data_IF_090739004277
#
_entry.id   IF_090739004277
#
_cell.length_a   1.000
_cell.length_b   1.000
_cell.length_c   1.000
_cell.angle_alpha   90.00
_cell.angle_beta   90.00
_cell.angle_gamma   90.00
#
_symmetry.space_group_name_H-M   'P 1'
#
loop_
_entity.id
_entity.type
_entity.pdbx_description
1 polymer ?
#
# COMPACT_ATOMS: atom_id res chain seq x y z
N UNK A 1 43.43 -82.14 16.53
CA UNK A 1 44.38 -81.83 17.42
C UNK A 1 44.38 -79.85 17.51
N UNK A 2 44.48 -78.99 18.64
CA UNK A 2 44.79 -77.93 18.89
C UNK A 2 44.15 -76.95 18.04
N UNK A 3 43.45 -75.64 18.44
CA UNK A 3 43.38 -74.80 19.47
C UNK A 3 42.32 -74.71 19.11
N UNK A 4 40.91 -75.00 20.37
CA UNK A 4 40.13 -73.93 21.40
C UNK A 4 39.93 -72.48 20.44
N UNK A 5 38.15 -72.16 20.83
CA UNK A 5 37.16 -71.60 21.90
C UNK A 5 38.02 -70.87 22.61
N UNK A 6 37.67 -69.43 23.12
CA UNK A 6 36.22 -69.15 23.78
C UNK A 6 35.48 -68.05 23.33
N UNK A 7 34.39 -67.30 23.76
CA UNK A 7 33.23 -67.69 23.66
C UNK A 7 32.12 -66.83 22.77
N UNK A 8 30.41 -66.70 23.43
CA UNK A 8 29.06 -66.15 22.91
C UNK A 8 29.39 -64.97 22.79
N UNK A 9 28.06 -64.39 22.76
CA UNK A 9 26.61 -64.35 23.28
C UNK A 9 25.50 -64.24 22.08
N UNK A 10 24.30 -64.34 22.64
CA UNK A 10 23.11 -64.41 21.75
C UNK A 10 23.08 -62.78 21.95
N UNK A 11 21.65 -62.46 21.49
CA UNK A 11 20.80 -62.96 20.52
C UNK A 11 19.50 -62.09 19.29
N UNK A 12 18.41 -62.65 19.20
CA UNK A 12 17.99 -62.36 17.89
C UNK A 12 16.76 -61.34 18.39
N UNK A 13 16.61 -60.39 17.26
CA UNK A 13 15.35 -59.32 16.68
C UNK A 13 15.08 -58.55 18.12
N UNK A 14 14.34 -57.52 17.48
CA UNK A 14 13.18 -57.15 16.86
C UNK A 14 13.51 -55.89 15.57
N UNK A 15 13.09 -55.62 14.58
CA UNK A 15 12.68 -54.33 14.04
C UNK A 15 11.62 -53.96 14.30
N UNK A 16 11.21 -52.98 15.10
CA UNK A 16 9.99 -51.91 15.36
C UNK A 16 10.39 -50.87 14.63
N UNK A 17 10.04 -50.42 13.54
CA UNK A 17 9.41 -49.18 13.20
C UNK A 17 8.32 -48.58 13.33
N UNK A 18 8.65 -47.75 14.24
CA UNK A 18 7.33 -46.30 14.35
C UNK A 18 8.44 -45.19 15.19
N UNK A 19 8.48 -44.27 14.26
CA UNK A 19 8.07 -42.62 14.60
C UNK A 19 9.48 -41.85 15.49
N UNK A 20 9.67 -41.10 15.19
CA UNK A 20 10.39 -40.32 15.99
C UNK A 20 12.25 -40.52 15.81
N UNK A 21 12.57 -39.09 15.67
CA UNK A 21 14.25 -38.56 15.93
C UNK A 21 15.41 -39.37 16.29
N UNK A 22 15.73 -39.88 15.40
CA UNK A 22 17.34 -39.84 15.64
C UNK A 22 17.96 -38.42 16.06
N UNK A 23 18.78 -38.54 17.24
CA UNK A 23 19.77 -37.27 17.35
C UNK A 23 21.15 -37.70 17.75
N UNK A 24 21.71 -37.59 16.20
CA UNK A 24 23.08 -37.58 16.07
C UNK A 24 23.95 -36.63 16.77
N UNK A 25 24.77 -36.21 17.47
CA UNK A 25 26.04 -35.22 17.73
C UNK A 25 26.85 -35.35 17.21
N UNK A 26 27.47 -34.85 16.94
CA UNK A 26 28.89 -34.64 16.35
C UNK A 26 29.33 -33.07 16.45
N UNK A 27 30.90 -33.19 16.47
CA UNK A 27 31.95 -31.74 15.79
C UNK A 27 32.44 -31.58 15.09
N UNK A 28 32.47 -30.34 14.08
CA UNK A 28 32.88 -29.84 13.44
C UNK A 28 34.03 -29.41 13.88
N UNK A 29 35.07 -29.31 13.20
CA UNK A 29 36.17 -28.85 13.00
C UNK A 29 36.41 -27.91 11.66
N UNK A 30 36.45 -26.47 12.24
CA UNK A 30 36.74 -25.24 11.03
C UNK A 30 37.86 -25.99 9.99
N UNK A 31 38.04 -26.34 8.88
CA UNK A 31 38.49 -26.22 7.53
C UNK A 31 38.26 -25.24 6.31
N UNK A 32 39.63 -24.72 5.77
CA UNK A 32 38.90 -24.16 4.29
C UNK A 32 39.44 -24.91 3.61
N UNK A 33 38.68 -25.21 2.45
CA UNK A 33 38.75 -25.66 0.89
C UNK A 33 37.80 -24.43 -0.40
N UNK A 34 39.18 -24.29 -1.01
CA UNK A 34 38.59 -23.48 -2.20
C UNK A 34 38.50 -24.02 -3.35
N UNK A 35 37.07 -24.31 -3.86
CA UNK A 35 37.17 -24.39 -5.36
C UNK A 35 36.60 -23.80 -6.14
N UNK A 36 37.23 -23.44 -7.02
CA UNK A 36 37.12 -22.51 -8.55
C UNK A 36 36.13 -23.07 -9.26
N UNK A 37 35.20 -22.41 -9.39
CA UNK A 37 34.57 -22.12 -10.72
C UNK A 37 34.57 -20.98 -11.86
N UNK A 38 34.88 -20.68 -12.60
CA UNK A 38 35.39 -19.89 -13.83
C UNK A 38 33.94 -19.57 -14.69
N UNK A 39 33.02 -18.71 -14.38
CA UNK A 39 32.41 -18.12 -15.51
C UNK A 39 31.68 -16.70 -14.94
N UNK A 40 32.01 -15.63 -15.96
CA UNK A 40 31.04 -13.56 -15.85
C UNK A 40 31.94 -13.23 -14.94
N UNK A 41 32.54 -12.11 -15.27
CA UNK A 41 32.97 -11.21 -14.35
C UNK A 41 31.58 -10.24 -14.25
N UNK A 42 32.34 -9.77 -12.45
CA UNK A 42 31.36 -8.98 -11.34
C UNK A 42 32.27 -9.56 -10.43
N UNK A 43 33.08 -8.03 -9.61
CA UNK A 43 33.59 -8.05 -8.44
C UNK A 43 32.22 -8.44 -7.34
N UNK A 44 32.50 -9.71 -6.33
CA UNK A 44 31.83 -9.82 -5.15
C UNK A 44 32.77 -8.96 -4.26
N UNK A 45 31.99 -8.11 -3.41
CA UNK A 45 32.44 -7.39 -1.97
C UNK A 45 31.42 -8.02 -0.90
N UNK A 46 32.20 -9.32 -0.27
CA UNK A 46 31.69 -9.33 1.10
C UNK A 46 31.44 -8.64 2.32
N UNK A 47 30.37 -8.68 2.53
CA UNK A 47 29.40 -7.57 3.68
C UNK A 47 29.44 -8.77 4.52
N UNK A 48 30.19 -8.27 5.90
CA UNK A 48 30.05 -9.36 6.79
C UNK A 48 28.67 -9.23 7.63
N UNK A 49 28.28 -9.89 7.76
CA UNK A 49 26.88 -10.45 8.24
C UNK A 49 27.16 -11.22 10.19
N UNK A 50 25.93 -10.41 10.94
CA UNK A 50 25.75 -10.37 12.03
C UNK A 50 25.47 -12.35 12.83
N UNK A 51 26.28 -12.16 13.68
CA UNK A 51 26.27 -13.81 13.89
C UNK A 51 25.25 -14.25 14.41
N UNK A 52 24.11 -13.92 14.77
CA UNK A 52 23.41 -13.95 16.13
C UNK A 52 22.31 -14.90 15.12
N UNK A 53 22.30 -14.63 13.63
CA UNK A 53 21.25 -15.15 12.83
C UNK A 53 21.59 -16.42 11.71
N UNK A 54 20.80 -17.51 12.86
CA UNK A 54 20.99 -18.95 12.25
C UNK A 54 19.90 -19.09 11.40
N UNK A 55 19.79 -18.92 9.87
CA UNK A 55 19.04 -19.20 8.74
C UNK A 55 19.16 -20.44 8.15
N UNK A 56 18.72 -21.70 8.96
CA UNK A 56 18.47 -23.56 8.00
C UNK A 56 17.89 -22.61 5.90
N UNK A 57 19.27 -22.84 5.21
CA UNK A 57 18.55 -22.66 4.21
C UNK A 57 18.00 -24.23 3.61
N UNK A 58 17.38 -24.40 3.39
CA UNK A 58 17.42 -25.73 2.25
C UNK A 58 16.86 -25.61 1.17
N UNK A 59 17.60 -25.57 -0.01
CA UNK A 59 17.54 -24.66 -1.50
C UNK A 59 16.87 -25.39 -2.68
N UNK A 60 16.00 -25.01 -3.41
CA UNK A 60 15.89 -24.68 -4.79
C UNK A 60 15.75 -23.95 -5.62
N UNK A 61 15.84 -22.50 -5.72
CA UNK A 61 15.94 -21.85 -6.82
C UNK A 61 14.95 -21.43 -7.66
N UNK A 62 14.02 -20.04 -7.73
CA UNK A 62 14.04 -19.94 -8.53
C UNK A 62 14.19 -18.17 -8.40
N UNK A 63 14.45 -17.01 -9.05
CA UNK A 63 14.72 -15.46 -8.74
C UNK A 63 13.08 -14.66 -8.01
N UNK A 64 13.57 -14.55 -6.71
CA UNK A 64 12.92 -13.72 -6.00
C UNK A 64 12.56 -14.50 -4.63
N UNK A 65 13.52 -14.26 -4.08
CA UNK A 65 13.53 -14.53 -2.15
C UNK A 65 12.97 -13.45 -1.25
N UNK A 66 12.07 -13.12 -0.94
CA UNK A 66 10.90 -12.50 -0.56
C UNK A 66 11.74 -12.92 1.17
N UNK A 67 11.99 -11.56 1.55
CA UNK A 67 12.61 -11.78 3.31
C UNK A 67 10.90 -11.12 3.93
N UNK A 68 10.41 -12.42 4.42
CA UNK A 68 9.42 -12.81 5.23
C UNK A 68 9.65 -13.17 6.47
N UNK A 69 10.56 -12.17 7.61
CA UNK A 69 10.61 -12.82 8.45
C UNK A 69 10.38 -12.47 9.75
N UNK A 70 9.58 -13.94 10.53
CA UNK A 70 8.71 -13.45 12.02
C UNK A 70 7.45 -13.10 12.26
N UNK A 71 6.20 -13.15 10.68
CA UNK A 71 5.45 -13.40 10.94
C UNK A 71 4.62 -14.77 11.15
N UNK A 72 5.10 -15.84 10.45
CA UNK A 72 4.18 -16.87 10.03
C UNK A 72 4.38 -18.10 10.95
N UNK A 73 4.35 -18.07 12.62
CA UNK A 73 3.91 -18.98 13.12
C UNK A 73 3.01 -18.35 13.95
N UNK A 74 2.67 -17.24 14.76
CA UNK A 74 1.79 -16.64 15.86
C UNK A 74 0.81 -16.58 14.92
N UNK A 75 0.84 -16.18 13.67
CA UNK A 75 -0.97 -15.56 13.00
C UNK A 75 -1.25 -17.13 12.70
N UNK A 76 -0.82 -18.11 12.70
CA UNK A 76 -1.37 -19.41 12.40
C UNK A 76 -2.21 -19.93 12.69
N UNK A 77 -2.62 -19.46 14.14
CA UNK A 77 -3.75 -19.95 14.90
C UNK A 77 -5.06 -19.19 15.17
N UNK A 78 -4.98 -17.65 14.85
CA UNK A 78 -5.96 -16.81 15.10
C UNK A 78 -6.77 -16.46 15.00
N UNK A 79 -7.59 -17.58 15.32
CA UNK A 79 -9.06 -17.28 15.41
C UNK A 79 -10.18 -16.15 15.61
N UNK A 80 -9.57 -15.41 16.54
CA UNK A 80 -10.03 -14.52 17.63
C UNK A 80 -9.53 -13.00 17.51
N UNK A 81 -10.74 -12.00 17.06
CA UNK A 81 -10.02 -10.51 17.13
C UNK A 81 -9.34 -9.73 18.00
N UNK A 82 -9.20 -10.36 19.30
CA UNK A 82 -8.71 -9.71 20.40
C UNK A 82 -7.20 -9.54 20.03
N UNK A 83 -6.54 -10.83 19.56
CA UNK A 83 -5.45 -11.10 19.38
C UNK A 83 -4.48 -10.18 18.26
N UNK A 84 -5.26 -10.33 17.25
CA UNK A 84 -4.65 -9.30 16.11
C UNK A 84 -4.84 -7.42 16.15
N UNK A 85 -6.06 -7.69 17.11
CA UNK A 85 -6.09 -5.81 17.62
C UNK A 85 -4.76 -5.82 18.66
N UNK A 86 -4.72 -6.51 19.47
CA UNK A 86 -3.58 -6.31 20.35
C UNK A 86 -2.11 -6.30 20.06
N UNK A 87 -1.68 -7.26 19.11
CA UNK A 87 -0.58 -7.42 17.88
C UNK A 87 -0.71 -5.86 17.15
N UNK A 88 -1.45 -5.59 16.72
CA UNK A 88 -1.87 -3.84 16.19
C UNK A 88 -1.90 -2.66 17.16
N UNK A 89 -1.89 -2.91 17.88
CA UNK A 89 -1.82 -1.28 19.40
C UNK A 89 -0.61 -1.27 19.44
N UNK A 90 -0.03 -2.01 19.45
CA UNK A 90 2.17 -1.50 19.65
C UNK A 90 2.35 -1.07 18.70
N UNK A 91 1.80 -0.79 17.14
CA UNK A 91 2.39 -0.44 15.66
C UNK A 91 1.25 0.64 15.80
N UNK A 92 0.23 0.78 16.20
CA UNK A 92 -0.31 2.17 16.13
C UNK A 92 0.32 3.13 17.50
N UNK A 93 0.37 2.39 18.24
CA UNK A 93 0.80 3.56 19.51
C UNK A 93 2.61 4.04 19.08
N UNK A 94 2.91 3.40 18.78
CA UNK A 94 4.54 3.54 18.03
C UNK A 94 4.33 4.78 17.24
N UNK A 95 3.42 4.95 16.04
CA UNK A 95 3.08 6.26 14.94
C UNK A 95 2.31 6.40 15.54
N UNK A 96 1.78 7.15 16.86
CA UNK A 96 0.74 8.15 17.17
C UNK A 96 -0.47 7.75 16.92
N UNK A 97 -1.33 6.54 16.69
CA UNK A 97 -2.25 6.38 16.73
C UNK A 97 -2.65 5.65 17.98
N UNK A 98 -4.33 6.11 18.25
CA UNK A 98 -4.82 5.42 19.34
C UNK A 98 -6.40 4.56 18.99
N UNK A 99 -6.00 3.44 18.79
CA UNK A 99 -7.15 2.33 18.65
C UNK A 99 -8.77 2.75 19.26
N UNK A 100 -9.60 2.97 19.07
CA UNK A 100 -10.78 3.12 19.50
C UNK A 100 -12.03 1.94 19.28
N UNK A 101 -11.78 1.57 18.39
CA UNK A 101 -13.11 0.13 18.35
C UNK A 101 -11.64 -0.82 17.83
N UNK A 102 -11.96 -1.98 18.37
CA UNK A 102 -11.58 -3.28 18.13
C UNK A 102 -11.86 -4.36 17.26
N UNK A 103 -12.48 -3.86 16.05
CA UNK A 103 -13.01 -4.46 15.18
C UNK A 103 -12.22 -5.22 13.83
N UNK A 104 -12.54 -6.29 13.10
CA UNK A 104 -12.30 -6.89 11.67
C UNK A 104 -12.91 -7.41 11.06
N UNK A 105 -12.33 -7.07 10.32
CA UNK A 105 -10.88 -7.21 9.45
C UNK A 105 -10.24 -5.80 9.64
N UNK A 106 -10.53 -5.00 9.94
CA UNK A 106 -10.25 -3.26 10.82
C UNK A 106 -10.59 -2.61 11.68
N UNK A 107 -10.14 -2.70 12.72
CA UNK A 107 -9.79 -1.21 13.89
C UNK A 107 -10.18 -0.38 13.23
N UNK A 108 -10.93 0.76 14.33
CA UNK A 108 -10.71 2.20 14.04
C UNK A 108 -9.82 2.56 14.82
N UNK A 109 -8.80 3.63 14.40
CA UNK A 109 -8.18 4.78 15.47
C UNK A 109 -8.16 6.22 15.07
N UNK A 110 -8.03 7.01 16.08
CA UNK A 110 -7.89 8.37 15.98
C UNK A 110 -6.42 8.71 15.88
N UNK A 111 -6.03 9.70 15.25
CA UNK A 111 -4.47 9.86 15.72
C UNK A 111 -4.68 11.05 17.00
N UNK A 112 -3.31 11.01 17.75
CA UNK A 112 -2.85 10.97 19.10
C UNK A 112 -2.61 12.71 19.06
N UNK A 113 -2.45 13.18 18.02
CA UNK A 113 -2.66 14.54 17.51
C UNK A 113 -3.33 14.97 16.42
N UNK A 114 -3.90 16.61 17.17
CA UNK A 114 -4.93 17.12 16.16
C UNK A 114 -4.43 17.95 14.68
N UNK A 115 -4.64 17.23 13.53
CA UNK A 115 -3.98 17.67 12.18
C UNK A 115 -4.15 19.23 11.87
N UNK A 116 -2.85 19.94 12.01
CA UNK A 116 -2.53 21.15 11.95
C UNK A 116 -2.06 21.48 11.00
N UNK A 117 -3.43 21.90 9.40
CA UNK A 117 -3.22 21.75 8.27
C UNK A 117 -2.40 22.57 7.29
N UNK A 118 -2.19 23.83 8.41
CA UNK A 118 -0.91 25.10 8.06
C UNK A 118 0.68 24.11 8.02
N UNK A 119 0.60 23.08 8.81
CA UNK A 119 1.54 22.46 9.28
C UNK A 119 2.33 21.70 8.21
N UNK A 120 1.11 20.34 7.96
CA UNK A 120 1.11 19.46 6.70
C UNK A 120 1.30 20.12 5.34
N UNK A 121 0.92 21.30 4.84
CA UNK A 121 1.34 22.17 3.78
C UNK A 121 2.24 22.76 3.56
N UNK A 122 3.35 23.10 4.61
CA UNK A 122 4.54 23.67 4.84
C UNK A 122 5.68 22.68 4.90
N UNK A 123 5.52 21.75 5.55
CA UNK A 123 6.41 20.63 5.72
C UNK A 123 5.90 19.55 4.09
N UNK A 124 5.23 19.63 3.29
CA UNK A 124 4.81 19.17 2.02
C UNK A 124 5.71 19.77 1.78
N UNK A 125 5.48 21.19 1.30
CA UNK A 125 6.21 21.80 0.46
C UNK A 125 7.72 22.19 0.84
N UNK A 126 8.27 22.19 1.86
CA UNK A 126 10.14 22.00 2.47
C UNK A 126 10.25 20.19 1.95
N UNK A 127 9.07 19.78 1.35
CA UNK A 127 10.00 18.60 1.32
C UNK A 127 10.09 18.39 -0.35
N UNK A 128 9.21 19.14 -1.42
CA UNK A 128 9.27 19.34 -2.44
C UNK A 128 10.44 20.17 -3.19
N UNK A 129 10.82 20.83 -2.22
CA UNK A 129 12.26 21.71 -2.59
C UNK A 129 13.64 20.77 -2.58
N UNK A 130 13.35 19.43 -1.68
CA UNK A 130 14.33 18.53 -1.88
C UNK A 130 14.11 17.48 -3.28
N UNK A 131 13.39 18.26 -4.21
CA UNK A 131 13.17 17.02 -4.76
C UNK A 131 14.47 16.98 -6.32
N UNK A 132 14.47 16.27 -7.02
CA UNK A 132 15.78 16.04 -7.63
C UNK A 132 15.71 15.47 -8.69
N UNK A 133 16.47 15.86 -9.90
CA UNK A 133 15.91 15.20 -11.49
C UNK A 133 16.35 14.11 -11.84
N UNK A 134 17.03 13.35 -10.38
CA UNK A 134 17.52 12.16 -10.64
C UNK A 134 16.50 10.84 -10.78
N UNK A 135 16.95 9.80 -11.07
CA UNK A 135 15.98 8.83 -11.65
C UNK A 135 15.51 8.15 -9.88
N UNK A 136 14.34 7.70 -9.90
CA UNK A 136 13.75 7.22 -8.82
C UNK A 136 15.10 6.01 -8.29
N UNK A 137 14.56 5.75 -7.05
CA UNK A 137 15.32 4.42 -6.13
C UNK A 137 14.43 3.16 -6.68
N UNK A 138 15.62 1.73 -7.48
CA UNK A 138 14.66 0.90 -7.27
C UNK A 138 14.63 -0.18 -5.86
N UNK A 139 15.47 0.32 -5.21
CA UNK A 139 15.23 -0.17 -4.01
C UNK A 139 14.83 0.86 -2.42
N UNK A 140 14.98 0.40 -1.33
CA UNK A 140 14.43 1.50 -0.11
C UNK A 140 16.32 1.80 0.04
N UNK A 141 16.11 3.08 0.73
CA UNK A 141 17.67 3.73 1.36
C UNK A 141 17.47 2.83 2.23
N UNK A 142 19.06 2.81 2.64
CA UNK A 142 19.61 2.30 3.78
C UNK A 142 19.08 2.41 5.32
N UNK A 143 18.60 1.60 6.02
CA UNK A 143 17.93 1.62 7.25
C UNK A 143 16.61 2.46 7.58
N UNK A 144 15.82 3.03 6.18
CA UNK A 144 14.73 3.52 5.97
C UNK A 144 13.40 2.75 5.64
N UNK A 145 13.88 1.05 5.56
CA UNK A 145 13.17 -0.05 4.96
C UNK A 145 12.27 -0.34 6.13
N UNK A 146 12.20 -0.05 7.34
CA UNK A 146 11.38 -0.47 8.45
C UNK A 146 10.07 0.21 8.61
N UNK A 147 10.09 1.55 8.21
CA UNK A 147 8.74 3.00 8.36
C UNK A 147 8.28 2.35 7.03
N UNK A 148 8.90 2.41 5.92
CA UNK A 148 8.05 2.23 4.57
C UNK A 148 7.77 0.97 4.44
N UNK A 149 8.07 -0.26 5.35
CA UNK A 149 7.47 -1.61 5.77
C UNK A 149 6.30 -1.61 7.03
N UNK A 150 5.71 -0.46 7.17
CA UNK A 150 5.31 -0.17 8.50
C UNK A 150 5.22 -0.86 10.06
N UNK A 151 6.81 -0.94 10.43
CA UNK A 151 7.42 -1.33 11.17
C UNK A 151 7.46 -3.01 10.68
N UNK A 152 8.05 -3.33 9.80
CA UNK A 152 7.65 -4.94 9.23
C UNK A 152 6.24 -5.53 9.36
N UNK A 153 5.03 -4.43 9.02
CA UNK A 153 4.28 -5.23 9.22
C UNK A 153 3.28 -5.41 7.72
N UNK A 154 4.39 -4.50 6.97
CA UNK A 154 4.14 -4.84 5.37
C UNK A 154 5.24 -5.70 4.82
N UNK A 155 4.69 -6.38 3.58
CA UNK A 155 5.75 -7.40 2.95
C UNK A 155 6.15 -6.43 1.55
N UNK A 156 7.64 -6.71 1.20
CA UNK A 156 8.19 -6.26 0.31
C UNK A 156 8.26 -7.25 -1.22
N UNK A 157 7.84 -6.42 -2.30
CA UNK A 157 8.08 -6.47 -3.76
C UNK A 157 8.84 -5.76 -4.33
N UNK A 158 10.00 -5.70 -5.26
CA UNK A 158 10.24 -5.08 -5.96
C UNK A 158 10.15 -5.13 -7.48
N UNK A 159 9.90 -3.92 -7.69
CA UNK A 159 9.11 -3.56 -9.38
C UNK A 159 9.40 -2.32 -9.93
N UNK A 160 9.94 -1.87 -10.52
CA UNK A 160 10.94 -0.53 -11.12
C UNK A 160 9.78 0.75 -11.93
N UNK A 161 9.51 1.60 -11.65
CA UNK A 161 9.03 2.32 -12.67
C UNK A 161 9.43 3.93 -12.52
N UNK A 162 9.76 4.29 -13.43
CA UNK A 162 10.06 6.13 -14.15
C UNK A 162 8.89 6.66 -14.69
N UNK A 163 8.16 6.96 -13.80
CA UNK A 163 6.93 7.87 -14.43
C UNK A 163 6.86 9.32 -15.10
N UNK A 164 7.76 9.81 -14.09
CA UNK A 164 8.26 11.32 -14.25
C UNK A 164 7.94 11.99 -15.63
N UNK A 165 7.96 11.56 -17.03
CA UNK A 165 7.36 11.72 -17.91
C UNK A 165 6.31 11.93 -18.09
N UNK A 166 5.23 11.56 -17.15
CA UNK A 166 4.16 11.36 -18.06
C UNK A 166 3.71 12.71 -16.93
N UNK A 167 4.11 13.18 -15.81
CA UNK A 167 3.92 14.58 -15.20
C UNK A 167 3.80 15.42 -16.70
N UNK A 168 4.73 15.59 -17.67
CA UNK A 168 4.57 16.46 -18.77
C UNK A 168 3.85 15.72 -20.06
N UNK A 169 3.03 14.83 -19.91
CA UNK A 169 2.28 14.71 -20.93
C UNK A 169 0.72 15.40 -20.87
N UNK A 170 0.11 16.38 -21.98
CA UNK A 170 -1.38 16.00 -21.76
C UNK A 170 -2.26 15.25 -22.40
N UNK A 171 -2.40 14.17 -22.18
CA UNK A 171 -3.61 13.31 -22.42
C UNK A 171 -4.66 14.05 -23.18
N UNK A 172 -4.97 13.57 -24.43
CA UNK A 172 -5.86 13.76 -25.18
C UNK A 172 -7.68 13.94 -24.62
N UNK A 173 -7.96 13.17 -23.39
CA UNK A 173 -9.05 13.19 -22.80
C UNK A 173 -9.21 14.21 -22.25
N UNK A 174 -8.08 15.23 -21.51
CA UNK A 174 -8.27 16.57 -21.02
C UNK A 174 -8.93 17.64 -21.59
N UNK A 175 -8.39 17.45 -23.54
CA UNK A 175 -8.83 18.22 -24.23
C UNK A 175 -10.57 18.18 -24.13
N UNK A 176 -11.28 16.77 -24.47
CA UNK A 176 -11.91 16.11 -25.03
C UNK A 176 -13.11 15.75 -23.80
N UNK A 177 -13.15 16.09 -23.19
CA UNK A 177 -13.90 16.19 -21.53
C UNK A 177 -15.73 16.80 -21.79
N UNK A 178 -15.92 17.23 -22.57
CA UNK A 178 -17.18 17.77 -23.22
C UNK A 178 -18.03 16.82 -23.85
N UNK A 179 -17.00 15.85 -24.55
CA UNK A 179 -17.29 14.96 -25.20
C UNK A 179 -17.96 13.84 -24.64
N UNK A 180 -16.36 13.19 -24.00
CA UNK A 180 -16.57 12.03 -22.76
C UNK A 180 -17.23 12.21 -22.02
N UNK A 181 -17.83 13.25 -21.10
CA UNK A 181 -18.58 13.05 -20.40
C UNK A 181 -20.26 12.73 -20.94
N UNK A 182 -20.13 12.55 -21.85
CA UNK A 182 -21.33 11.99 -22.60
C UNK A 182 -21.56 10.69 -22.93
N UNK A 183 -20.35 10.00 -22.48
CA UNK A 183 -20.55 8.29 -22.66
C UNK A 183 -21.19 7.69 -21.85
N UNK A 184 -21.41 6.16 -22.18
CA UNK A 184 -21.61 5.66 -21.08
C UNK A 184 -20.34 5.52 -19.80
N UNK A 185 -20.59 5.22 -18.54
CA UNK A 185 -20.07 5.24 -17.51
C UNK A 185 -18.92 4.26 -17.49
N UNK A 186 -18.95 2.70 -17.90
CA UNK A 186 -18.08 1.85 -18.33
C UNK A 186 -17.11 2.18 -19.53
N UNK A 187 -17.35 2.98 -20.25
CA UNK A 187 -16.95 3.84 -21.54
C UNK A 187 -15.96 4.46 -21.64
N UNK A 188 -15.86 5.46 -20.55
CA UNK A 188 -14.72 5.82 -20.11
C UNK A 188 -13.96 5.78 -19.53
N UNK A 189 -14.25 4.05 -18.95
CA UNK A 189 -13.00 3.23 -18.68
C UNK A 189 -11.74 3.12 -19.71
N UNK A 190 -12.31 3.26 -21.23
CA UNK A 190 -11.76 2.69 -22.34
C UNK A 190 -10.37 3.33 -22.21
N UNK A 191 -10.27 4.72 -21.76
CA UNK A 191 -9.12 5.17 -21.42
C UNK A 191 -7.84 4.57 -20.44
N UNK A 192 -8.21 3.81 -19.71
CA UNK A 192 -7.29 3.01 -18.45
C UNK A 192 -7.51 1.26 -18.91
N UNK A 193 -6.30 1.27 -18.28
CA UNK A 193 -6.10 -0.47 -18.36
C UNK A 193 -7.20 -1.15 -17.04
N UNK A 194 -7.39 -0.16 -16.11
CA UNK A 194 -8.27 -0.48 -15.19
C UNK A 194 -9.63 -0.61 -14.45
N UNK A 195 -10.59 -1.42 -15.31
CA UNK A 195 -11.60 -1.19 -15.38
C UNK A 195 -12.44 -0.77 -13.63
N UNK A 196 -11.48 -1.30 -12.83
CA UNK A 196 -11.88 -1.12 -11.11
C UNK A 196 -12.33 0.10 -10.69
N UNK A 197 -11.84 0.76 -11.70
CA UNK A 197 -12.34 2.28 -11.57
C UNK A 197 -14.25 3.06 -11.84
N UNK A 198 -14.80 1.87 -11.77
CA UNK A 198 -15.93 2.10 -12.46
C UNK A 198 -16.57 2.20 -10.56
N UNK A 199 -15.95 1.68 -9.96
CA UNK A 199 -16.46 1.61 -8.19
C UNK A 199 -16.70 3.16 -7.75
N UNK A 200 -16.06 3.74 -8.66
CA UNK A 200 -15.98 5.64 -8.03
C UNK A 200 -17.30 6.48 -8.45
N UNK A 201 -17.87 5.46 -10.04
CA UNK A 201 -19.10 6.21 -10.55
C UNK A 201 -20.31 5.19 -9.85
N UNK A 202 -19.81 3.72 -9.17
CA UNK A 202 -20.97 3.58 -8.20
C UNK A 202 -21.19 4.03 -7.01
N UNK A 203 -20.20 4.64 -6.12
CA UNK A 203 -20.12 5.34 -5.11
C UNK A 203 -20.71 6.63 -5.37
N UNK A 204 -20.42 7.69 -6.02
CA UNK A 204 -20.93 9.00 -6.54
C UNK A 204 -22.82 9.13 -6.84
N UNK A 205 -22.80 7.96 -7.34
CA UNK A 205 -24.31 7.44 -8.16
C UNK A 205 -25.11 7.07 -6.35
N UNK A 206 -24.42 6.28 -4.90
CA UNK A 206 -25.45 6.42 -4.36
C UNK A 206 -25.52 7.33 -3.23
N UNK A 207 -24.26 8.13 -3.39
CA UNK A 207 -24.02 9.28 -2.50
C UNK A 207 -23.81 10.68 -3.40
N UNK A 208 -25.29 10.50 -3.93
CA UNK A 208 -25.56 11.94 -4.88
C UNK A 208 -24.81 13.31 -5.03
N UNK A 209 -23.94 13.65 -5.81
CA UNK A 209 -23.18 14.89 -5.54
C UNK A 209 -23.68 16.51 -6.74
N UNK A 210 -25.31 16.18 -6.53
CA UNK A 210 -26.09 17.51 -7.28
C UNK A 210 -25.93 18.47 -6.43
N UNK A 211 -25.50 19.66 -7.17
CA UNK A 211 -24.75 21.29 -6.81
C UNK A 211 -23.56 21.26 -6.04
N UNK A 212 -23.03 19.89 -5.87
CA UNK A 212 -21.44 19.68 -4.89
C UNK A 212 -20.18 20.32 -5.81
N UNK A 213 -19.34 20.82 -4.57
CA UNK A 213 -18.18 21.58 -4.95
C UNK A 213 -17.07 20.72 -5.03
N UNK A 214 -16.43 19.82 -6.14
CA UNK A 214 -15.67 18.80 -5.68
C UNK A 214 -14.26 19.54 -5.99
N UNK A 215 -12.92 18.52 -5.06
CA UNK A 215 -11.82 18.52 -5.01
C UNK A 215 -10.89 17.30 -5.27
N UNK A 216 -10.58 17.24 -7.11
CA UNK A 216 -9.98 16.00 -7.40
C UNK A 216 -8.71 15.65 -7.16
N UNK A 217 -7.86 14.45 -6.58
CA UNK A 217 -6.88 14.77 -7.37
C UNK A 217 -6.41 13.83 -8.33
N UNK A 218 -5.97 14.40 -9.49
CA UNK A 218 -5.74 14.09 -10.84
C UNK A 218 -5.05 12.48 -10.52
N UNK A 219 -5.38 11.91 -11.87
CA UNK A 219 -4.43 10.50 -12.22
C UNK A 219 -4.26 11.17 -13.76
N UNK A 220 -3.49 10.54 -14.29
CA UNK A 220 -3.47 10.45 -16.04
C UNK A 220 -4.08 11.08 -17.22
N UNK A 221 -5.86 10.12 -16.51
CA UNK A 221 -6.64 10.90 -16.91
C UNK A 221 -7.72 11.29 -16.33
N UNK A 222 -9.02 11.91 -16.87
CA UNK A 222 -9.93 12.83 -16.08
C UNK A 222 -10.97 11.73 -15.43
N UNK A 223 -10.61 10.59 -15.32
CA UNK A 223 -11.85 9.50 -15.10
C UNK A 223 -12.92 10.18 -13.79
N UNK A 224 -11.92 10.56 -12.62
CA UNK A 224 -12.57 10.67 -11.46
C UNK A 224 -13.53 11.86 -11.66
N UNK A 225 -12.97 12.76 -12.47
CA UNK A 225 -13.66 14.25 -12.77
C UNK A 225 -14.87 14.02 -13.79
N UNK A 226 -14.68 12.73 -14.73
CA UNK A 226 -16.03 12.91 -15.25
C UNK A 226 -16.78 11.99 -14.63
N UNK A 227 -16.31 10.88 -14.06
CA UNK A 227 -17.31 10.84 -13.12
C UNK A 227 -18.69 11.11 -12.22
N UNK A 228 -17.93 12.18 -11.98
CA UNK A 228 -18.51 13.06 -10.62
C UNK A 228 -19.67 13.97 -11.68
N UNK A 229 -18.83 14.14 -12.27
CA UNK A 229 -20.13 15.11 -13.51
C UNK A 229 -21.39 14.59 -13.73
N UNK A 230 -20.60 12.92 -14.50
CA UNK A 230 -21.97 11.95 -14.28
C UNK A 230 -22.78 11.89 -13.25
N UNK A 231 -22.64 12.09 -12.27
CA UNK A 231 -23.41 12.23 -10.69
C UNK A 231 -23.78 13.51 -9.94
N UNK A 232 -23.52 14.34 -11.19
CA UNK A 232 -24.00 15.54 -11.16
C UNK A 232 -23.57 16.82 -10.11
N UNK A 233 -22.14 16.92 -9.86
CA UNK A 233 -20.94 17.18 -9.42
C UNK A 233 -21.23 18.81 -9.83
N UNK A 234 -21.44 20.18 -9.59
CA UNK A 234 -21.79 21.18 -10.29
C UNK A 234 -20.28 21.97 -10.36
N UNK A 235 -19.29 22.26 -10.09
CA UNK A 235 -17.93 22.56 -9.78
C UNK A 235 -17.21 21.65 -9.48
N UNK A 236 -15.76 21.40 -10.27
CA UNK A 236 -14.84 20.52 -9.74
C UNK A 236 -13.51 21.33 -9.82
N UNK A 237 -12.45 21.60 -8.97
CA UNK A 237 -11.35 21.77 -8.83
C UNK A 237 -10.73 20.22 -8.76
N UNK A 238 -9.46 20.26 -10.15
CA UNK A 238 -8.62 18.95 -9.97
C UNK A 238 -7.12 19.59 -9.80
N UNK A 239 -6.31 18.97 -9.17
CA UNK A 239 -5.18 19.04 -8.61
C UNK A 239 -3.83 18.22 -8.97
N UNK A 240 -2.94 18.42 -9.69
CA UNK A 240 -2.04 17.78 -9.94
C UNK A 240 -1.95 18.05 -11.34
N UNK A 241 -2.38 17.12 -12.57
CA UNK A 241 -2.36 17.67 -13.15
C UNK A 241 -2.81 18.90 -14.09
N UNK A 242 -2.27 19.69 -14.78
CA UNK A 242 -3.03 20.76 -15.15
C UNK A 242 -3.51 20.74 -16.70
N UNK A 243 -4.51 20.74 -16.73
CA UNK A 243 -5.63 21.05 -17.77
C UNK A 243 -6.05 22.23 -18.56
N UNK A 244 -6.38 21.77 -19.99
CA UNK A 244 -7.31 22.71 -20.09
C UNK A 244 -8.57 23.05 -19.22
N UNK A 245 -8.75 24.22 -18.73
CA UNK A 245 -10.33 24.49 -18.01
C UNK A 245 -11.31 24.12 -18.92
N UNK A 246 -12.51 24.36 -18.33
CA UNK A 246 -13.80 23.88 -18.93
C UNK A 246 -14.93 24.63 -18.18
N UNK A 247 -16.26 24.83 -18.44
CA UNK A 247 -16.89 25.56 -17.55
C UNK A 247 -17.24 25.10 -16.35
N UNK A 248 -17.00 23.37 -15.80
CA UNK A 248 -17.57 22.66 -14.77
C UNK A 248 -15.79 22.37 -13.93
N UNK A 249 -15.02 22.23 -14.51
CA UNK A 249 -13.43 21.79 -14.14
C UNK A 249 -12.29 23.34 -14.11
N UNK A 250 -11.75 23.54 -13.06
CA UNK A 250 -11.24 24.09 -13.43
C UNK A 250 -9.56 23.19 -12.58
N UNK A 251 -8.29 23.99 -13.19
CA UNK A 251 -7.12 23.01 -12.61
C UNK A 251 -5.83 23.57 -12.27
N UNK A 252 -5.43 23.16 -11.18
CA UNK A 252 -3.80 23.79 -10.86
C UNK A 252 -2.68 22.75 -10.25
N UNK A 253 -1.53 22.96 -9.96
CA UNK A 253 -0.31 22.22 -9.53
C UNK A 253 -0.88 21.95 -8.57
N UNK A 254 -0.09 20.45 -8.01
CA UNK A 254 -0.31 20.40 -6.39
C UNK A 254 0.33 21.19 -5.24
N UNK A 255 1.78 21.93 -6.21
CA UNK A 255 2.25 22.92 -5.68
C UNK A 255 1.60 24.27 -5.00
N UNK A 256 0.85 24.76 -6.25
CA UNK A 256 -0.12 25.90 -6.34
C UNK A 256 -0.96 25.80 -5.44
N UNK A 257 -1.66 24.74 -5.58
CA UNK A 257 -2.74 24.38 -4.10
C UNK A 257 -2.41 24.27 -3.11
N UNK A 258 -1.08 24.03 -2.48
CA UNK A 258 -0.17 23.72 -1.63
C UNK A 258 -0.29 25.51 -0.71
N UNK A 259 0.81 25.90 -1.48
CA UNK A 259 0.93 27.34 -1.57
C UNK A 259 -0.10 28.51 -1.19
N UNK A 260 -1.18 27.95 -1.93
CA UNK A 260 -2.54 28.86 -1.34
C UNK A 260 -3.53 28.03 -0.45
N UNK A 261 -3.45 26.90 0.11
CA UNK A 261 -4.31 26.13 0.86
C UNK A 261 -5.37 26.84 1.73
N UNK A 262 -4.86 27.88 2.38
CA UNK A 262 -5.73 28.63 3.60
C UNK A 262 -6.86 29.20 2.61
N UNK A 263 -7.22 29.39 1.15
CA UNK A 263 -8.11 29.62 0.17
C UNK A 263 -8.86 28.40 0.33
N UNK A 264 -8.63 27.29 0.48
CA UNK A 264 -9.19 25.56 -0.19
C UNK A 264 -9.86 25.44 1.23
N UNK A 265 -9.30 25.67 2.50
CA UNK A 265 -9.72 24.81 3.44
C UNK A 265 -10.99 25.24 3.99
N UNK A 266 -11.39 23.84 4.23
CA UNK A 266 -13.26 23.47 4.33
C UNK A 266 -14.09 23.69 3.14
N UNK A 267 -13.26 24.06 1.90
CA UNK A 267 -14.06 24.86 1.41
C UNK A 267 -14.86 23.66 -0.43
N UNK A 268 -14.81 22.57 0.45
CA UNK A 268 -14.80 21.54 -0.69
C UNK A 268 -16.26 20.82 0.14
N UNK A 269 -17.25 20.33 -0.90
CA UNK A 269 -18.20 19.29 -0.61
C UNK A 269 -17.69 17.79 -0.42
N UNK A 270 -17.28 17.62 -1.38
CA UNK A 270 -16.64 15.93 -1.43
C UNK A 270 -14.71 16.93 -2.03
N UNK A 271 -14.24 15.19 -1.48
CA UNK A 271 -12.76 15.00 -2.25
C UNK A 271 -12.88 13.82 -2.71
N UNK A 272 -12.22 13.40 -4.40
CA UNK A 272 -12.06 12.48 -4.87
C UNK A 272 -10.42 12.21 -5.16
N UNK A 273 -10.19 10.62 -5.00
CA UNK A 273 -9.56 10.46 -5.95
C UNK A 273 -9.49 9.06 -6.34
N UNK A 274 -8.39 8.38 -7.08
CA UNK A 274 -8.36 6.61 -7.35
C UNK A 274 -7.27 6.53 -8.14
N UNK A 275 -6.29 5.44 -7.77
CA UNK A 275 -5.18 4.93 -7.90
C UNK A 275 -4.11 6.10 -7.64
N UNK A 276 -4.25 7.02 -7.31
CA UNK A 276 -2.83 8.18 -7.14
C UNK A 276 -2.38 7.93 -5.56
N UNK A 277 -3.27 7.86 -4.73
CA UNK A 277 -2.62 7.82 -3.18
C UNK A 277 -1.31 6.70 -2.65
N UNK A 278 -1.88 5.46 -3.66
CA UNK A 278 -0.95 4.39 -3.14
C UNK A 278 0.50 4.49 -3.61
N UNK A 279 0.46 5.42 -4.23
CA UNK A 279 2.01 5.59 -5.46
C UNK A 279 3.06 6.95 -4.60
N UNK A 280 2.13 7.60 -3.62
CA UNK A 280 2.67 9.17 -2.82
C UNK A 280 4.05 9.04 -1.79
N UNK A 281 4.88 9.46 -2.12
CA UNK A 281 6.22 9.03 -1.40
C UNK A 281 7.14 7.66 -1.96
N UNK A 282 7.04 6.84 -2.94
CA UNK A 282 7.76 6.31 -3.53
C UNK A 282 8.45 6.41 -4.16
N UNK A 283 8.65 7.81 -4.97
CA UNK A 283 9.55 8.30 -5.65
C UNK A 283 9.27 8.02 -7.27
N UNK A 284 8.10 7.46 -7.44
CA UNK A 284 7.88 6.89 -9.13
C UNK A 284 7.10 8.09 -10.01
N UNK A 285 7.19 9.28 -9.60
CA UNK A 285 6.98 10.31 -10.10
C UNK A 285 8.04 11.33 -9.63
N UNK A 286 9.68 11.41 -9.49
CA UNK A 286 10.10 11.65 -9.40
C UNK A 286 9.73 12.93 -8.04
N UNK A 287 8.48 12.73 -7.07
CA UNK A 287 8.43 12.60 -5.53
C UNK A 287 9.67 12.44 -4.82
N UNK A 288 9.75 12.98 -3.81
CA UNK A 288 10.61 12.70 -2.26
C UNK A 288 10.16 11.11 -1.55
N UNK A 289 11.25 10.45 -1.32
CA UNK A 289 11.25 9.21 -0.62
C UNK A 289 10.70 9.39 0.42
N UNK A 290 9.32 9.58 1.08
CA UNK A 290 8.86 9.42 1.91
C UNK A 290 7.51 8.03 2.27
N UNK A 291 7.93 7.35 3.69
CA UNK A 291 7.42 6.52 4.51
C UNK A 291 5.92 6.59 4.47
N UNK A 292 5.07 8.05 5.09
CA UNK A 292 4.36 8.54 5.19
C UNK A 292 3.86 9.12 4.27
N UNK A 293 4.26 10.01 3.22
CA UNK A 293 3.78 10.96 2.11
C UNK A 293 1.87 10.71 1.83
N UNK A 294 1.30 8.99 1.65
CA UNK A 294 0.29 8.95 1.74
C UNK A 294 -0.46 9.78 2.92
N UNK A 295 -0.31 9.03 3.88
CA UNK A 295 -0.88 9.98 5.16
C UNK A 295 -0.87 11.33 5.11
N UNK A 296 0.10 11.98 4.73
CA UNK A 296 0.38 13.20 4.44
C UNK A 296 -0.56 14.13 3.51
N UNK A 297 -1.01 13.59 2.36
CA UNK A 297 -1.83 13.70 1.46
C UNK A 297 -3.43 13.49 1.81
N UNK A 298 -3.47 12.41 2.55
CA UNK A 298 -4.73 12.43 3.21
C UNK A 298 -5.41 13.34 3.85
N UNK A 299 -4.04 14.04 5.18
CA UNK A 299 -4.51 15.20 5.58
C UNK A 299 -4.52 16.23 5.03
N UNK A 300 -3.62 16.26 4.09
CA UNK A 300 -3.76 18.19 3.04
C UNK A 300 -5.28 17.87 2.36
N UNK A 301 -5.43 17.00 1.73
CA UNK A 301 -6.78 16.57 1.71
C UNK A 301 -8.39 16.64 2.12
N UNK A 302 -8.22 16.03 3.23
CA UNK A 302 -8.86 16.58 4.70
C UNK A 302 -9.00 17.42 5.23
N UNK A 303 -7.78 18.47 4.87
CA UNK A 303 -8.00 19.90 5.49
C UNK A 303 -9.23 21.05 4.56
N UNK A 304 -9.21 20.31 3.00
CA UNK A 304 -9.94 21.01 1.89
C UNK A 304 -11.30 20.90 2.06
N UNK A 305 -11.83 19.31 2.76
CA UNK A 305 -12.64 19.20 2.62
C UNK A 305 -13.82 19.72 3.85
N UNK A 306 -15.16 20.07 3.57
CA UNK A 306 -16.13 20.43 4.99
C UNK A 306 -16.46 19.29 5.94
N UNK A 307 -16.59 19.84 6.86
CA UNK A 307 -16.60 18.61 8.42
C UNK A 307 -18.30 18.16 7.80
N UNK A 308 -18.51 16.68 7.80
CA UNK A 308 -19.24 16.12 7.31
C UNK A 308 -19.09 15.84 5.56
N UNK A 309 -18.52 16.23 5.06
CA UNK A 309 -18.00 16.15 3.43
C UNK A 309 -17.66 14.63 3.33
N UNK A 310 -17.89 14.40 2.36
CA UNK A 310 -17.38 12.80 1.68
C UNK A 310 -16.34 13.30 0.75
N UNK A 311 -15.38 11.83 1.19
CA UNK A 311 -13.91 11.45 0.44
C UNK A 311 -14.19 10.15 -0.23
N UNK A 312 -14.52 10.36 -1.65
CA UNK A 312 -14.37 9.08 -2.34
C UNK A 312 -12.96 8.55 -2.67
N UNK A 313 -12.40 7.58 -2.00
CA UNK A 313 -10.99 6.99 -2.07
C UNK A 313 -11.01 5.58 -2.80
N UNK A 314 -10.60 5.50 -4.04
CA UNK A 314 -10.02 4.17 -4.61
C UNK A 314 -8.79 4.17 -4.57
N UNK A 315 -8.75 2.83 -4.17
CA UNK A 315 -7.17 2.45 -3.71
C UNK A 315 -7.03 0.83 -3.50
N UNK A 316 -6.15 0.31 -3.94
CA UNK A 316 -5.68 -1.33 -3.72
C UNK A 316 -6.01 -1.99 -1.99
N UNK A 317 -6.92 -3.00 -2.16
CA UNK A 317 -7.11 -3.16 -0.37
C UNK A 317 -6.72 -4.88 -0.69
N UNK A 318 -6.20 -5.14 -0.03
CA UNK A 318 -5.57 -6.39 0.19
C UNK A 318 -4.42 -6.67 1.90
N UNK A 319 -3.65 -7.74 1.81
CA UNK A 319 -2.38 -7.68 2.92
C UNK A 319 -1.47 -6.52 2.59
N UNK A 320 -1.53 -5.92 3.74
CA UNK A 320 -0.71 -5.41 4.01
C UNK A 320 1.04 -5.08 3.13
N UNK A 321 1.40 -4.53 2.14
CA UNK A 321 2.32 -4.70 1.59
C UNK A 321 3.12 -3.07 0.50
N UNK A 322 4.20 -3.55 0.12
CA UNK A 322 4.81 -2.38 -1.03
C UNK A 322 5.26 -2.84 -2.34
N UNK A 323 4.83 -2.63 -3.21
CA UNK A 323 5.04 -3.30 -4.76
C UNK A 323 6.42 -1.84 -4.74
N UNK A 324 7.71 -1.97 -4.41
CA UNK A 324 8.77 -1.21 -4.34
C UNK A 324 9.00 -1.16 -6.17
N UNK A 325 9.36 0.10 -6.55
CA UNK A 325 8.73 1.44 -6.19
C UNK A 325 7.18 2.29 -7.04
N UNK A 326 6.41 0.87 -7.66
CA UNK A 326 4.83 1.12 -7.73
C UNK A 326 4.05 1.95 -7.19
N UNK A 327 3.64 1.13 -6.32
CA UNK A 327 2.30 1.07 -5.44
C UNK A 327 2.57 0.40 -3.71
N UNK A 328 1.52 1.20 -3.20
CA UNK A 328 1.36 0.13 -1.77
C UNK A 328 0.14 -0.64 -2.04
N UNK A 329 0.03 -1.45 -1.03
CA UNK A 329 -1.15 -2.46 -1.07
C UNK A 329 -1.97 -1.74 0.57
N UNK A 330 -3.45 -1.67 0.79
CA UNK A 330 -3.83 -1.44 2.38
C UNK A 330 -4.17 -2.71 2.40
N UNK A 331 -3.98 -3.20 4.23
CA UNK A 331 -4.52 -4.17 4.86
C UNK A 331 -4.36 -3.51 6.47
N UNK A 332 -4.98 -4.71 7.48
CA UNK A 332 -5.28 -4.59 8.33
C UNK A 332 -4.26 -3.15 9.32
N UNK A 333 -2.92 -3.54 8.67
CA UNK A 333 -2.19 -2.29 9.48
C UNK A 333 -2.21 -1.11 9.10
N UNK A 334 -1.90 -0.53 7.63
CA UNK A 334 -2.18 0.34 7.25
C UNK A 334 -3.36 1.16 7.03
N UNK A 335 -4.58 0.42 6.34
CA UNK A 335 -5.69 1.38 6.24
C UNK A 335 -6.30 1.72 7.42
N UNK A 336 -6.36 1.21 8.93
CA UNK A 336 -6.65 2.16 9.56
C UNK A 336 -6.20 3.11 9.90
N UNK A 337 -5.08 3.74 9.92
CA UNK A 337 -3.85 4.91 9.90
C UNK A 337 -4.43 5.75 8.61
N UNK A 338 -4.24 5.25 7.45
CA UNK A 338 -4.66 6.11 5.99
C UNK A 338 -6.25 6.97 6.03
N UNK A 339 -7.13 6.25 6.90
CA UNK A 339 -8.41 7.07 6.66
C UNK A 339 -8.78 7.34 8.16
N UNK A 340 -7.61 7.79 9.34
CA UNK A 340 -8.04 8.35 10.48
C UNK A 340 -8.57 9.41 10.64
N UNK A 341 -9.75 9.98 11.40
CA UNK A 341 -10.37 11.16 11.12
C UNK A 341 -11.36 11.33 10.12
N UNK A 342 -11.78 10.10 9.83
CA UNK A 342 -12.97 9.94 8.62
C UNK A 342 -13.66 8.39 9.34
N UNK A 343 -14.95 9.09 9.23
CA UNK A 343 -15.96 7.16 9.29
C UNK A 343 -16.03 6.58 8.01
N UNK A 344 -15.95 5.36 7.85
CA UNK A 344 -16.03 4.90 6.57
C UNK A 344 -17.76 4.13 6.63
N UNK A 345 -18.19 4.30 5.41
CA UNK A 345 -19.76 4.69 5.27
C UNK A 345 -19.97 3.76 4.15
N UNK A 346 -19.63 3.10 3.27
CA UNK A 346 -19.55 2.35 2.01
C UNK A 346 -18.41 1.92 1.50
N UNK A 347 -18.33 0.86 0.73
CA UNK A 347 -17.50 0.42 -0.01
C UNK A 347 -18.16 -0.33 -1.49
N UNK A 348 -17.62 -0.26 -2.72
CA UNK A 348 -17.84 -0.70 -3.89
C UNK A 348 -16.97 -0.86 -4.80
N UNK A 349 -16.67 -1.99 -5.40
CA UNK A 349 -15.83 -2.58 -6.18
C UNK A 349 -16.66 -2.69 -7.79
N UNK A 350 -15.78 -3.46 -8.78
CA UNK A 350 -16.39 -2.89 -10.25
C UNK A 350 -17.64 -4.10 -10.49
N UNK A 351 -18.05 -5.01 -9.71
CA UNK A 351 -18.83 -6.03 -9.64
C UNK A 351 -20.40 -5.80 -9.47
N UNK A 352 -20.48 -4.64 -8.91
CA UNK A 352 -21.85 -4.41 -7.81
C UNK A 352 -21.91 -3.05 -8.07
N UNK A 353 -23.55 -2.14 -8.10
CA UNK A 353 -23.84 -1.12 -7.87
C UNK A 353 -23.78 -0.68 -6.51
N UNK A 354 -23.90 -1.55 -5.57
CA UNK A 354 -24.55 -1.51 -4.30
C UNK A 354 -22.96 -1.13 -2.79
N UNK A 355 -23.03 -0.82 -2.11
CA UNK A 355 -22.31 -1.08 -0.82
C UNK A 355 -21.98 -2.42 -0.82
N UNK A 356 -20.75 -3.09 -0.63
CA UNK A 356 -20.72 -4.21 -0.10
C UNK A 356 -19.94 -4.06 1.37
N UNK A 357 -19.15 -5.56 2.09
CA UNK A 357 -18.75 -5.12 3.20
C UNK A 357 -17.26 -5.82 2.66
N UNK A 358 -16.09 -5.55 3.06
CA UNK A 358 -14.66 -6.51 3.14
C UNK A 358 -14.90 -7.26 4.28
N UNK A 359 -14.42 -8.32 3.96
CA UNK A 359 -14.16 -9.20 4.84
C UNK A 359 -13.12 -9.74 5.43
N UNK A 360 -12.21 -10.18 6.62
CA UNK A 360 -11.06 -10.88 6.92
C UNK A 360 -10.71 -12.17 5.87
N UNK A 361 -11.87 -12.59 5.45
CA UNK A 361 -11.36 -14.20 5.38
C UNK A 361 -11.31 -14.28 3.74
N UNK A 362 -11.64 -13.09 3.24
CA UNK A 362 -11.68 -11.90 1.72
C UNK A 362 -9.89 -11.48 1.42
N UNK A 363 -9.63 -11.09 2.47
CA UNK A 363 -8.05 -10.43 2.73
C UNK A 363 -7.45 -11.65 3.14
N UNK A 364 -7.76 -12.68 3.67
CA UNK A 364 -6.65 -13.80 3.89
C UNK A 364 -6.79 -14.48 2.82
N UNK A 365 -7.93 -14.57 1.61
CA UNK A 365 -7.32 -15.41 0.69
C UNK A 365 -6.08 -15.13 -0.62
N UNK A 366 -6.36 -13.96 -0.37
CA UNK A 366 -5.58 -13.33 -1.92
C UNK A 366 -4.17 -14.11 -1.29
N UNK A 367 -3.68 -13.91 -1.99
CA UNK A 367 -1.83 -14.25 -2.37
C UNK A 367 -1.19 -13.03 -2.27
N UNK A 368 -0.06 -13.35 -2.24
CA UNK A 368 1.11 -12.23 -1.76
C UNK A 368 1.28 -11.21 -2.92
N UNK A 369 1.05 -10.00 -2.82
CA UNK A 369 0.79 -8.29 -3.30
C UNK A 369 -0.35 -8.90 -3.75
N UNK A 370 -1.73 -9.97 -4.32
CA UNK A 370 -2.99 -10.04 -4.53
C UNK A 370 -3.39 -8.44 -3.84
N UNK A 371 -4.39 -7.77 -4.39
CA UNK A 371 -5.47 -6.79 -3.75
C UNK A 371 -6.31 -6.85 -4.65
N UNK A 372 -7.73 -6.00 -4.40
CA UNK A 372 -8.93 -5.88 -4.69
C UNK A 372 -8.68 -4.16 -4.93
N UNK A 373 -8.85 -3.61 -6.24
CA UNK A 373 -9.28 -1.99 -6.10
C UNK A 373 -10.69 -1.90 -5.77
N UNK A 374 -10.97 -1.20 -4.53
CA UNK A 374 -12.08 -0.83 -4.06
C UNK A 374 -12.46 0.93 -3.39
N UNK A 375 -13.41 1.54 -4.04
CA UNK A 375 -13.75 2.86 -3.84
C UNK A 375 -14.35 2.82 -2.20
N UNK A 376 -13.34 3.62 -1.11
CA UNK A 376 -14.22 3.74 0.19
C UNK A 376 -15.11 5.43 0.02
N UNK A 377 -16.14 4.89 0.47
CA UNK A 377 -16.69 6.39 0.95
C UNK A 377 -16.69 6.57 2.39
N UNK A 378 -15.83 7.93 2.93
CA UNK A 378 -15.48 8.45 4.27
C UNK A 378 -16.29 9.04 4.12
N UNK A 379 -16.60 9.90 5.27
CA UNK A 379 -16.85 11.09 5.99
C UNK A 379 -16.18 11.75 6.89
N UNK A 380 -15.70 12.61 6.68
CA UNK A 380 -15.13 13.82 7.37
C UNK A 380 -15.70 13.98 9.04
N UNK A 381 -14.52 13.50 9.97
CA UNK A 381 -15.09 13.76 11.47
C UNK A 381 -15.26 15.27 11.50
#
# INVERSE_FOLDING_TARGET
MTRFYLFLCFCTIIIVFYLNKVFIHDRVHYGRTVLWNTYGGGEIRTIYQDPDIYLRQNVRTHVGDISFLELREEVRHIKNCCQSAMLNFQLYKKYGYILTIPTYPFVTTKSKYDMNCSWEFTDWLAQQEKRTNRRPRAYFPDGYQRDFLTNKYSGVSYKYSDDREKLNVTYKSWENIADIVTWHSRDVLRLVDDMSGISMHYAMKNYYLADKRGLVLASDHPIVEIQAIQNGASRILSIGQVARETNDISSMSLTDFAKNHQRYTQSFDFVATFGTIETVGLGRYGDVLDAFGDLQMMAMLGCALKKGGLFFLGIPIGRDAIIFNQNRIYGHARLPMLIAGFEWIATFSEDSEKSTEITGPEIDRLHKFDNLKRTLVLRKL
#
